data_IF_998546594218
#
_entry.id   IF_998546594218
#
_cell.length_a   1.000
_cell.length_b   1.000
_cell.length_c   1.000
_cell.angle_alpha   90.00
_cell.angle_beta   90.00
_cell.angle_gamma   90.00
#
_symmetry.space_group_name_H-M   'P 1'
#
loop_
_entity.id
_entity.type
_entity.pdbx_description
1 polymer ?
#
# COMPACT_ATOMS: atom_id res chain seq x y z
N UNK A 1 -19.63 8.05 21.59
CA UNK A 1 -18.99 7.24 20.77
C UNK A 1 -17.73 6.82 21.37
N UNK A 2 -16.83 5.95 21.01
CA UNK A 2 -15.39 5.70 21.70
C UNK A 2 -15.54 4.64 20.66
N UNK A 3 -14.00 5.33 19.99
CA UNK A 3 -13.10 4.61 19.10
C UNK A 3 -11.92 4.60 19.92
N UNK A 4 -11.50 3.39 19.90
CA UNK A 4 -9.74 3.02 20.48
C UNK A 4 -8.81 4.23 20.15
N UNK A 5 -8.40 4.52 20.87
CA UNK A 5 -7.28 5.01 20.69
C UNK A 5 -5.84 4.74 20.02
N UNK A 6 -6.19 3.29 19.41
CA UNK A 6 -4.91 2.31 19.42
C UNK A 6 -5.90 1.39 18.41
N UNK A 7 -4.91 1.05 16.90
CA UNK A 7 -6.10 0.25 15.97
C UNK A 7 -6.26 -1.37 16.65
N UNK A 8 -7.46 -1.24 16.52
CA UNK A 8 -8.34 -2.87 16.61
C UNK A 8 -8.38 -3.32 15.01
N UNK A 9 -7.73 -4.65 14.74
CA UNK A 9 -7.53 -5.27 13.27
C UNK A 9 -9.13 -5.01 12.89
N UNK A 10 -9.41 -4.53 11.88
CA UNK A 10 -10.38 -4.81 11.12
C UNK A 10 -10.82 -5.73 10.03
N UNK A 11 -11.47 -6.47 9.99
CA UNK A 11 -11.85 -7.79 8.78
C UNK A 11 -12.89 -7.09 7.97
N UNK A 12 -12.30 -6.83 6.70
CA UNK A 12 -13.72 -6.02 5.65
C UNK A 12 -14.46 -7.46 5.04
N UNK A 13 -15.73 -7.57 5.58
CA UNK A 13 -16.34 -8.41 4.87
C UNK A 13 -17.62 -8.11 4.15
N UNK A 14 -17.49 -8.34 2.53
CA UNK A 14 -18.50 -7.10 1.88
C UNK A 14 -19.55 -8.44 1.13
N UNK A 15 -20.56 -8.65 1.11
CA UNK A 15 -21.37 -9.29 0.23
C UNK A 15 -22.10 -9.21 -1.04
N UNK A 16 -21.73 -9.68 -2.16
CA UNK A 16 -23.29 -9.11 -3.58
C UNK A 16 -23.96 -10.50 -3.49
N UNK A 17 -25.07 -10.06 -3.33
CA UNK A 17 -26.52 -10.50 -3.22
C UNK A 17 -26.56 -11.63 -2.36
N UNK A 18 -26.46 -11.48 -0.80
CA UNK A 18 -25.92 -12.76 -0.07
C UNK A 18 -25.30 -13.96 0.48
N UNK A 19 -24.17 -13.29 -1.29
CA UNK A 19 -23.11 -14.17 -0.83
C UNK A 19 -21.78 -13.21 -0.29
N UNK A 20 -21.09 -13.97 0.53
CA UNK A 20 -20.05 -13.60 0.99
C UNK A 20 -18.99 -13.51 0.19
N UNK A 21 -18.22 -12.21 -0.51
CA UNK A 21 -17.09 -12.52 -1.35
C UNK A 21 -15.80 -11.95 -0.43
N UNK A 22 -15.44 -13.10 -0.64
CA UNK A 22 -13.73 -13.67 -0.32
C UNK A 22 -12.47 -12.56 -0.22
N UNK A 23 -12.82 -11.61 0.21
CA UNK A 23 -11.41 -10.50 0.12
C UNK A 23 -10.00 -11.15 1.07
N UNK A 24 -9.05 -11.28 0.44
CA UNK A 24 -7.90 -10.98 1.25
C UNK A 24 -7.75 -10.13 2.81
N UNK A 25 -7.87 -10.70 4.26
CA UNK A 25 -8.36 -9.71 5.03
C UNK A 25 -7.46 -8.63 5.69
N UNK A 26 -7.69 -7.57 5.47
CA UNK A 26 -7.15 -6.26 5.33
C UNK A 26 -6.41 -6.21 6.28
N UNK A 27 -7.07 -6.59 7.82
CA UNK A 27 -6.05 -6.41 9.19
C UNK A 27 -4.72 -7.95 8.87
N UNK A 28 -5.43 -9.13 8.82
CA UNK A 28 -4.05 -9.89 8.22
C UNK A 28 -2.76 -9.36 7.35
N UNK A 29 -3.35 -8.74 6.08
CA UNK A 29 -2.56 -7.90 5.22
C UNK A 29 -1.34 -6.69 5.44
N UNK A 30 -1.77 -5.96 6.30
CA UNK A 30 -1.19 -5.20 7.00
C UNK A 30 -0.24 -5.57 8.15
N UNK A 31 -0.26 -6.67 8.63
CA UNK A 31 0.35 -7.55 9.48
C UNK A 31 1.96 -8.41 8.80
N UNK A 32 1.80 -8.54 7.24
CA UNK A 32 2.68 -8.31 6.48
C UNK A 32 3.76 -7.16 5.93
N UNK A 33 5.01 -6.46 6.55
CA UNK A 33 5.92 -5.50 6.64
C UNK A 33 5.80 -5.42 5.01
N UNK A 34 6.51 -5.81 3.39
CA UNK A 34 6.79 -5.72 2.72
C UNK A 34 4.96 -4.71 2.13
N UNK A 35 3.65 -5.73 2.37
CA UNK A 35 2.51 -4.83 2.20
C UNK A 35 2.28 -3.76 2.77
N UNK A 36 2.69 -3.35 4.42
CA UNK A 36 2.20 -2.14 4.78
C UNK A 36 3.19 -1.03 3.98
N UNK A 37 4.32 -1.57 3.97
CA UNK A 37 5.54 -0.65 3.41
C UNK A 37 5.12 -0.13 2.33
N UNK A 38 4.82 -0.64 1.11
CA UNK A 38 4.07 -0.88 0.08
C UNK A 38 3.22 0.61 0.01
N UNK A 39 1.91 -0.15 1.03
CA UNK A 39 0.75 0.79 1.40
C UNK A 39 1.17 2.49 1.47
N UNK A 40 1.74 2.05 2.60
CA UNK A 40 2.00 2.88 3.38
C UNK A 40 3.13 4.76 2.43
N UNK A 41 3.74 3.64 1.50
CA UNK A 41 4.76 4.62 0.48
C UNK A 41 3.34 5.13 -0.34
N UNK A 42 2.65 4.63 -1.04
CA UNK A 42 2.29 4.69 -2.19
C UNK A 42 1.11 6.04 -1.52
N UNK A 43 0.56 5.91 -0.76
CA UNK A 43 -0.62 5.89 -0.18
C UNK A 43 0.12 7.41 0.90
N UNK A 44 1.20 7.56 1.24
CA UNK A 44 1.66 8.80 1.59
C UNK A 44 2.63 9.89 0.90
N UNK A 45 2.87 9.20 -0.04
CA UNK A 45 3.48 10.11 -1.55
C UNK A 45 2.59 10.93 -2.51
N UNK A 46 0.81 10.18 -2.91
CA UNK A 46 0.29 10.79 -3.30
C UNK A 46 -0.66 11.84 -2.23
N UNK A 47 -0.74 11.81 -1.09
CA UNK A 47 -1.57 12.13 -0.04
C UNK A 47 -0.36 13.37 0.41
N UNK A 48 0.66 13.72 -0.08
CA UNK A 48 1.72 14.58 0.08
C UNK A 48 1.32 15.45 -0.72
N UNK A 49 1.24 15.73 -1.71
CA UNK A 49 0.77 16.14 -3.19
C UNK A 49 -0.81 17.09 -3.07
N UNK A 50 -0.52 18.03 -3.35
CA UNK A 50 -1.71 19.02 -3.52
C UNK A 50 -3.02 19.28 -4.89
N UNK A 51 -3.85 19.64 -4.78
CA UNK A 51 -4.84 19.66 -5.61
C UNK A 51 -4.68 21.24 -6.11
N UNK A 52 -4.81 21.46 -7.35
CA UNK A 52 -4.83 22.57 -8.38
C UNK A 52 -5.91 22.84 -9.40
N UNK A 53 -6.37 23.69 -8.86
CA UNK A 53 -7.65 23.81 -9.62
C UNK A 53 -7.88 25.39 -9.59
N UNK A 54 -8.95 25.82 -11.07
CA UNK A 54 -9.17 27.90 -10.72
C UNK A 54 -10.94 27.43 -9.74
N UNK A 55 -11.17 26.29 -9.84
CA UNK A 55 -12.47 25.93 -9.09
C UNK A 55 -12.19 26.40 -7.32
N UNK A 56 -12.16 27.21 -6.97
CA UNK A 56 -11.47 27.89 -5.44
C UNK A 56 -12.86 27.24 -4.36
N UNK A 57 -14.35 26.80 -4.76
CA UNK A 57 -14.81 26.44 -4.17
C UNK A 57 -14.29 24.81 -3.79
N UNK A 58 -13.95 24.11 -4.81
CA UNK A 58 -13.47 23.01 -5.25
C UNK A 58 -12.54 22.55 -4.42
N UNK A 59 -11.33 23.28 -4.93
CA UNK A 59 -10.08 23.85 -3.88
C UNK A 59 -10.15 23.71 -2.44
N UNK A 60 -11.32 24.50 -2.35
CA UNK A 60 -11.35 24.82 -0.50
C UNK A 60 -11.92 23.81 0.16
N UNK A 61 -12.37 22.79 -0.58
CA UNK A 61 -13.41 21.42 0.00
C UNK A 61 -12.31 19.98 -0.33
N UNK A 62 -11.43 20.30 -1.12
CA UNK A 62 -10.64 19.08 -1.23
C UNK A 62 -8.91 19.30 -0.78
N UNK A 63 -8.76 20.57 0.15
CA UNK A 63 -7.76 20.94 0.82
C UNK A 63 -8.08 20.94 2.14
N UNK A 64 -9.10 20.85 2.52
CA UNK A 64 -9.65 20.52 3.83
C UNK A 64 -11.44 19.97 3.85
N UNK A 65 -11.28 18.52 3.61
CA UNK A 65 -12.22 17.17 3.22
C UNK A 65 -12.89 17.07 4.89
N UNK A 66 -12.19 17.31 5.80
CA UNK A 66 -12.52 16.78 7.37
C UNK A 66 -12.02 17.63 7.45
N UNK A 67 -12.99 18.31 9.35
CA UNK A 67 -12.75 19.31 10.22
C UNK A 67 -12.00 18.87 11.16
N UNK A 68 -12.14 17.08 11.65
CA UNK A 68 -11.51 15.85 12.43
C UNK A 68 -10.14 15.70 12.02
N UNK A 69 -10.19 15.61 10.88
CA UNK A 69 -8.90 14.85 10.48
C UNK A 69 -7.87 16.03 9.03
N UNK A 70 -6.78 15.84 9.37
CA UNK A 70 -6.12 16.36 8.65
C UNK A 70 -6.31 15.52 6.83
N UNK A 71 -6.09 17.31 6.28
CA UNK A 71 -5.37 16.83 4.48
C UNK A 71 -4.68 15.75 4.09
N UNK A 72 -3.89 15.61 4.60
CA UNK A 72 -3.06 14.45 4.51
C UNK A 72 -3.80 12.89 4.86
N UNK A 73 -4.06 13.04 6.33
CA UNK A 73 -4.92 11.61 6.77
C UNK A 73 -6.27 11.18 5.81
N UNK A 74 -6.80 12.56 5.71
CA UNK A 74 -8.12 12.19 4.67
C UNK A 74 -7.54 11.20 3.52
N UNK A 75 -6.57 11.99 2.77
CA UNK A 75 -6.28 11.56 1.11
C UNK A 75 -5.06 10.10 1.35
N UNK A 76 -4.66 10.15 2.38
CA UNK A 76 -4.00 9.10 2.90
C UNK A 76 -4.86 7.82 3.06
N UNK A 77 -6.43 7.61 4.10
CA UNK A 77 -7.18 7.25 4.25
C UNK A 77 -8.00 6.61 2.66
N UNK A 78 -8.43 7.31 2.07
CA UNK A 78 -8.91 6.52 0.96
C UNK A 78 -7.93 6.26 0.00
N UNK A 79 -6.68 6.51 -0.16
CA UNK A 79 -5.43 5.32 -0.69
C UNK A 79 -4.96 4.17 -0.13
N UNK A 80 -5.26 3.91 1.23
CA UNK A 80 -4.99 2.73 1.87
C UNK A 80 -6.31 2.33 1.62
N UNK A 81 -7.51 2.59 1.81
CA UNK A 81 -8.72 1.84 1.43
C UNK A 81 -8.83 1.05 0.03
N UNK A 82 -8.42 2.25 -1.03
CA UNK A 82 -8.41 1.49 -2.33
C UNK A 82 -7.09 0.12 -2.74
N UNK A 83 -6.42 0.64 -1.96
CA UNK A 83 -5.07 -0.83 -1.81
C UNK A 83 -5.43 -1.79 -1.17
N UNK A 84 -6.46 -1.42 0.01
CA UNK A 84 -6.62 -2.62 0.27
C UNK A 84 -8.48 -3.46 -0.29
N UNK A 85 -8.52 -3.00 -0.71
CA UNK A 85 -10.18 -3.43 -1.16
C UNK A 85 -11.08 -3.02 -2.61
N UNK A 86 -10.21 -2.30 -3.32
CA UNK A 86 -9.96 -1.27 -4.53
C UNK A 86 -11.08 -0.89 -4.66
N UNK A 87 -12.07 0.17 -3.45
CA UNK A 87 -13.02 0.65 -3.65
C UNK A 87 -12.96 1.59 -2.38
N UNK A 88 -13.19 2.73 -2.49
CA UNK A 88 -13.38 3.79 -1.40
C UNK A 88 -14.31 4.77 -2.04
N UNK A 89 -15.86 5.25 -0.59
CA UNK A 89 -16.72 5.46 -0.29
C UNK A 89 -16.93 6.83 0.12
N UNK A 90 -17.29 8.26 -0.15
CA UNK A 90 -17.39 9.16 0.27
C UNK A 90 -18.63 9.67 0.18
N UNK A 91 -19.74 10.32 1.16
CA UNK A 91 -21.05 10.74 0.77
C UNK A 91 -20.15 12.52 0.49
N UNK A 92 -21.49 13.10 -0.65
CA UNK A 92 -21.24 14.63 -0.28
C UNK A 92 -22.00 15.34 0.21
N UNK A 93 -22.69 14.53 1.26
CA UNK A 93 -24.07 15.14 1.65
C UNK A 93 -23.98 15.93 2.83
N UNK A 94 -23.08 16.60 2.88
CA UNK A 94 -22.35 17.16 3.94
C UNK A 94 -20.75 17.85 3.42
N UNK A 95 -20.79 19.17 4.24
CA UNK A 95 -19.45 19.79 4.02
C UNK A 95 -18.31 19.27 4.59
N UNK A 96 -18.26 18.76 5.58
CA UNK A 96 -17.15 17.68 6.04
C UNK A 96 -17.32 16.16 5.35
N UNK A 97 -16.09 16.10 4.84
CA UNK A 97 -16.22 14.87 3.79
C UNK A 97 -16.03 13.46 4.81
N UNK A 98 -16.46 12.29 5.28
CA UNK A 98 -16.30 11.28 5.85
C UNK A 98 -16.57 10.21 5.10
N UNK A 99 -15.61 8.95 5.30
CA UNK A 99 -15.14 7.82 4.98
C UNK A 99 -16.46 6.78 5.40
N UNK A 100 -16.88 6.18 4.38
CA UNK A 100 -17.96 5.13 5.14
C UNK A 100 -16.71 3.96 4.32
N UNK A 101 -16.79 2.90 5.44
CA UNK A 101 -16.48 1.51 5.22
C UNK A 101 -16.93 0.78 3.81
N UNK A 102 -15.92 0.04 3.18
CA UNK A 102 -16.80 -0.75 1.81
C UNK A 102 -17.72 -1.76 2.25
N UNK A 103 -17.53 -2.46 3.64
CA UNK A 103 -18.76 -3.14 3.81
C UNK A 103 -19.73 -2.74 4.37
N UNK A 104 -19.80 -1.54 4.55
CA UNK A 104 -21.61 -0.68 4.73
C UNK A 104 -21.87 0.14 3.31
N UNK A 105 -21.39 -0.65 2.68
CA UNK A 105 -22.04 0.09 0.84
C UNK A 105 -22.83 -0.65 0.31
N UNK A 106 -23.79 -1.11 -0.30
CA UNK A 106 -24.34 -2.07 -1.19
C UNK A 106 -24.42 -1.09 -2.42
N UNK A 107 -23.81 -1.33 -3.63
CA UNK A 107 -24.53 -0.69 -5.12
C UNK A 107 -25.79 -1.33 -5.14
N UNK A 108 -26.75 -0.54 -5.57
CA UNK A 108 -28.15 -1.24 -6.15
C UNK A 108 -28.52 -0.54 -8.02
N UNK A 109 -28.23 -1.61 -8.66
CA UNK A 109 -28.52 -1.50 -9.84
C UNK A 109 -30.16 -0.86 -9.89
N UNK A 110 -29.80 0.37 -10.93
CA UNK A 110 -31.96 0.59 -11.07
C UNK A 110 -32.23 -0.07 -12.64
N UNK A 111 -33.49 -0.22 -12.31
CA UNK A 111 -34.10 -0.90 -13.72
C UNK A 111 -33.93 -0.17 -15.13
N UNK A 112 -33.74 -1.13 -16.11
CA UNK A 112 -33.73 -0.19 -17.30
C UNK A 112 -31.94 0.66 -17.41
N UNK A 113 -31.22 0.65 -16.90
CA UNK A 113 -29.58 1.05 -17.15
C UNK A 113 -29.84 2.32 -17.30
N UNK A 114 -30.49 2.76 -15.62
CA UNK A 114 -30.76 4.29 -15.60
C UNK A 114 -29.46 4.92 -14.45
N UNK A 115 -28.98 4.04 -14.10
CA UNK A 115 -27.89 4.57 -13.07
C UNK A 115 -27.95 3.60 -12.36
N UNK A 116 -27.30 4.26 -11.09
CA UNK A 116 -26.80 3.44 -9.76
C UNK A 116 -27.22 4.36 -8.63
N UNK A 117 -27.56 3.76 -7.61
CA UNK A 117 -27.53 3.48 -6.22
C UNK A 117 -26.73 3.31 -5.05
N UNK A 118 -26.71 4.09 -3.91
CA UNK A 118 -25.88 3.45 -2.94
C UNK A 118 -26.79 3.52 -2.39
N UNK A 119 -26.62 2.35 -1.03
CA UNK A 119 -27.35 2.26 0.36
C UNK A 119 -26.41 1.95 1.20
N UNK A 120 -25.91 3.26 2.47
CA UNK A 120 -25.10 2.95 3.33
C UNK A 120 -25.94 2.20 4.28
N UNK A 121 -25.23 1.34 5.27
CA UNK A 121 -26.03 0.67 5.92
C UNK A 121 -25.47 1.46 7.32
N UNK A 122 -27.01 1.58 8.30
CA UNK A 122 -26.91 1.47 9.38
C UNK A 122 -25.45 1.37 10.36
N UNK A 123 -24.44 1.73 11.02
CA UNK A 123 -22.93 1.68 11.42
C UNK A 123 -23.01 2.88 12.52
N UNK A 124 -22.56 2.33 13.75
CA UNK A 124 -21.53 3.63 14.56
C UNK A 124 -22.65 4.59 14.83
N UNK A 125 -24.23 4.47 15.01
CA UNK A 125 -24.88 5.53 15.12
C UNK A 125 -25.25 6.53 13.93
N UNK A 126 -24.71 6.10 12.44
CA UNK A 126 -24.72 6.87 11.11
C UNK A 126 -26.10 6.21 10.93
N UNK A 127 -27.03 6.79 10.72
CA UNK A 127 -28.72 6.09 9.88
C UNK A 127 -28.18 5.49 8.77
N UNK A 128 -29.19 4.55 8.12
CA UNK A 128 -29.16 4.40 6.70
C UNK A 128 -29.42 5.40 6.29
N UNK A 129 -28.90 5.47 4.88
CA UNK A 129 -28.74 6.29 3.93
C UNK A 129 -28.76 6.12 2.40
N UNK A 130 -29.66 6.40 1.65
CA UNK A 130 -29.86 6.19 -0.19
C UNK A 130 -28.93 7.34 -0.66
N UNK A 131 -28.37 7.26 -1.35
CA UNK A 131 -27.46 8.24 -2.00
C UNK A 131 -27.53 7.76 -3.74
N UNK A 132 -27.79 9.11 -3.97
CA UNK A 132 -27.70 9.32 -5.88
C UNK A 132 -26.21 8.81 -6.15
N UNK A 133 -26.17 8.51 -7.47
CA UNK A 133 -24.73 8.43 -7.48
C UNK A 133 -23.95 10.15 -7.92
N UNK A 134 -24.65 10.99 -7.79
CA UNK A 134 -24.00 12.61 -8.11
C UNK A 134 -23.84 12.58 -6.81
N UNK A 135 -24.08 12.27 -5.83
CA UNK A 135 -24.21 12.63 -4.15
C UNK A 135 -22.91 11.51 -3.69
N UNK A 136 -22.22 10.37 -4.33
CA UNK A 136 -21.13 9.82 -3.60
C UNK A 136 -20.05 10.24 -4.82
N UNK A 137 -18.82 10.18 -3.58
CA UNK A 137 -17.24 9.52 -4.75
C UNK A 137 -17.69 8.33 -4.51
N UNK A 138 -17.02 7.80 -5.29
CA UNK A 138 -17.05 6.65 -5.28
C UNK A 138 -15.26 6.21 -6.39
N UNK A 139 -14.09 6.09 -5.61
CA UNK A 139 -13.27 5.95 -6.26
C UNK A 139 -13.16 4.21 -6.44
N UNK A 140 -12.59 3.84 -7.92
CA UNK A 140 -12.29 2.44 -8.23
C UNK A 140 -10.99 2.41 -9.00
N UNK A 141 -10.12 1.53 -8.06
CA UNK A 141 -9.31 0.74 -8.02
C UNK A 141 -9.17 -0.43 -9.61
N UNK A 142 -8.56 -0.52 -10.97
CA UNK A 142 -8.96 -1.56 -12.04
C UNK A 142 -10.58 -2.08 -11.89
N UNK A 143 -11.01 -1.43 -12.30
CA UNK A 143 -12.50 -1.58 -12.22
C UNK A 143 -12.77 -2.65 -12.85
N UNK A 144 -13.88 -3.51 -12.46
CA UNK A 144 -14.19 -5.33 -12.63
C UNK A 144 -15.12 -5.23 -13.98
N UNK A 145 -14.91 -5.78 -14.98
CA UNK A 145 -15.47 -6.12 -15.94
C UNK A 145 -17.25 -7.22 -15.44
N UNK A 146 -16.97 -8.42 -14.34
CA UNK A 146 -17.75 -9.30 -13.79
C UNK A 146 -18.92 -8.35 -13.56
N UNK A 147 -18.41 -6.98 -12.85
CA UNK A 147 -19.13 -6.00 -12.39
C UNK A 147 -19.65 -4.90 -12.45
N UNK A 148 -19.63 -5.28 -14.46
CA UNK A 148 -19.77 -4.08 -15.29
C UNK A 148 -19.18 -2.55 -15.19
N UNK A 149 -17.76 -2.67 -14.52
CA UNK A 149 -16.72 -1.82 -14.42
C UNK A 149 -17.46 -1.03 -13.39
N UNK A 150 -18.73 -1.08 -12.36
CA UNK A 150 -18.97 -0.77 -11.12
C UNK A 150 -18.15 -0.50 -9.98
N UNK A 151 -17.37 -1.53 -9.71
CA UNK A 151 -16.34 -2.13 -8.43
C UNK A 151 -15.24 -2.58 -8.90
N UNK A 152 -14.26 -1.35 -8.31
CA UNK A 152 -12.67 -1.69 -8.35
C UNK A 152 -12.61 -3.09 -7.67
N UNK A 153 -10.87 -3.56 -8.34
CA UNK A 153 -10.31 -4.88 -7.86
C UNK A 153 -9.13 -4.35 -6.58
N UNK A 154 -9.02 -4.94 -5.71
CA UNK A 154 -7.76 -4.91 -5.05
C UNK A 154 -5.77 -5.48 -5.55
N UNK A 155 -4.90 -4.76 -5.35
CA UNK A 155 -4.42 -5.35 -6.13
C UNK A 155 -3.54 -6.40 -5.21
N UNK A 156 -4.03 -6.99 -4.13
CA UNK A 156 -3.89 -7.82 -2.58
C UNK A 156 -4.40 -8.73 -3.18
N UNK A 157 -5.64 -8.97 -4.21
CA UNK A 157 -6.38 -9.75 -4.59
C UNK A 157 -5.38 -10.83 -5.90
N UNK A 158 -4.70 -9.85 -6.43
CA UNK A 158 -3.37 -10.57 -7.31
C UNK A 158 -2.25 -11.74 -6.78
N UNK A 159 -2.32 -11.34 -4.83
CA UNK A 159 -1.49 -11.78 -4.24
C UNK A 159 -2.11 -12.97 -3.01
N UNK A 160 -3.10 -13.50 -3.51
CA UNK A 160 -3.43 -14.87 -2.60
C UNK A 160 -2.66 -15.57 -2.93
N UNK A 161 -2.26 -16.27 -3.65
CA UNK A 161 -0.96 -17.61 -3.85
C UNK A 161 -0.16 -17.27 -3.45
N UNK A 162 0.60 -16.22 -3.21
CA UNK A 162 2.05 -15.18 -2.99
C UNK A 162 1.88 -15.57 -1.38
N UNK A 163 0.65 -14.67 -0.70
CA UNK A 163 0.83 -14.35 0.41
C UNK A 163 0.78 -16.09 1.33
N UNK A 164 -0.24 -16.87 0.54
CA UNK A 164 0.11 -18.23 1.01
C UNK A 164 1.25 -18.89 1.29
N UNK A 165 1.96 -18.56 -0.19
CA UNK A 165 3.41 -19.30 -0.22
C UNK A 165 4.47 -18.66 0.67
N UNK A 166 4.18 -17.36 1.28
CA UNK A 166 4.91 -16.59 2.35
C UNK A 166 4.68 -16.88 3.12
N UNK A 167 3.33 -17.42 3.61
CA UNK A 167 3.07 -17.68 5.01
C UNK A 167 2.97 -18.99 5.47
N UNK A 168 3.52 -19.97 4.41
CA UNK A 168 3.51 -21.75 4.55
C UNK A 168 5.29 -21.49 4.83
N UNK A 169 5.62 -20.75 4.01
CA UNK A 169 7.41 -20.73 3.77
C UNK A 169 7.68 -20.08 4.92
N UNK A 170 7.20 -19.32 5.69
CA UNK A 170 7.79 -18.40 7.18
C UNK A 170 7.32 -19.34 8.28
N UNK A 171 6.22 -19.88 8.25
CA UNK A 171 5.69 -21.05 8.99
C UNK A 171 6.95 -22.45 9.48
N UNK A 172 6.80 -22.52 8.15
CA UNK A 172 8.28 -23.70 7.71
C UNK A 172 9.61 -23.33 7.95
N UNK A 173 10.05 -21.94 7.91
CA UNK A 173 11.24 -21.35 8.18
C UNK A 173 11.24 -21.64 9.94
N UNK A 174 10.33 -20.95 10.47
CA UNK A 174 10.35 -20.73 11.99
C UNK A 174 10.06 -22.18 12.46
N UNK A 175 9.22 -23.05 12.09
CA UNK A 175 9.56 -24.41 12.45
C UNK A 175 11.00 -25.33 12.24
N UNK A 176 11.49 -24.66 11.09
CA UNK A 176 13.43 -25.29 10.76
C UNK A 176 13.85 -24.61 11.83
N UNK A 177 13.68 -23.26 12.08
CA UNK A 177 14.66 -22.84 13.33
C UNK A 177 14.44 -23.06 14.70
N UNK A 178 13.39 -23.24 15.10
CA UNK A 178 12.88 -23.86 16.46
C UNK A 178 13.54 -25.28 16.60
N UNK A 179 13.48 -26.03 15.08
CA UNK A 179 13.66 -27.82 15.25
C UNK A 179 15.41 -27.66 15.00
N UNK A 180 16.06 -26.44 14.63
CA UNK A 180 17.60 -26.47 14.34
C UNK A 180 18.19 -25.57 15.75
N UNK A 181 16.93 -24.97 16.54
CA UNK A 181 18.23 -24.50 17.87
C UNK A 181 17.39 -25.59 19.11
N UNK A 182 16.51 -26.90 18.43
CA UNK A 182 16.62 -28.09 19.25
C UNK A 182 17.40 -29.35 18.16
N UNK A 183 18.23 -29.05 17.66
CA UNK A 183 19.13 -30.37 17.31
C UNK A 183 18.60 -31.18 16.17
N UNK A 184 18.29 -30.92 14.60
CA UNK A 184 18.36 -31.54 13.78
C UNK A 184 20.03 -32.81 13.90
N UNK A 185 19.55 -33.58 13.92
CA UNK A 185 20.86 -35.00 14.05
C UNK A 185 19.75 -36.35 14.01
N UNK A 186 21.08 -37.15 14.06
CA UNK A 186 20.50 -38.79 14.38
C UNK A 186 20.94 -39.51 15.55
N UNK A 187 19.72 -39.28 16.20
CA UNK A 187 19.93 -40.45 17.55
C UNK A 187 19.99 -42.02 17.15
N UNK A 188 21.17 -42.44 17.41
CA UNK A 188 20.97 -43.93 17.49
C UNK A 188 21.34 -44.33 18.92
N UNK A 189 20.68 -45.69 18.82
CA UNK A 189 19.64 -46.39 19.60
C UNK A 189 20.62 -47.73 19.69
N UNK A 190 21.76 -48.01 20.83
CA UNK A 190 22.61 -49.34 20.00
C UNK A 190 21.66 -50.27 21.21
N UNK A 191 21.66 -51.55 20.43
CA UNK A 191 21.33 -52.63 20.65
C UNK A 191 19.34 -52.65 20.58
N UNK A 192 19.01 -52.14 19.74
CA UNK A 192 17.63 -51.80 19.51
C UNK A 192 16.91 -53.60 19.18
N UNK A 193 15.94 -53.68 20.47
CA UNK A 193 14.76 -54.87 19.92
C UNK A 193 13.86 -54.41 18.62
N UNK A 194 13.64 -55.02 18.02
CA UNK A 194 12.62 -55.11 16.28
C UNK A 194 11.34 -55.21 16.99
N UNK A 195 11.41 -56.25 18.33
CA UNK A 195 9.83 -56.79 18.45
C UNK A 195 8.89 -55.69 18.67
N UNK A 196 9.73 -54.13 19.83
CA UNK A 196 9.00 -53.60 20.34
C UNK A 196 8.84 -51.90 19.69
N UNK A 197 8.18 -51.64 18.42
CA UNK A 197 7.89 -50.51 17.89
C UNK A 197 7.90 -49.31 18.63
N UNK A 198 7.29 -49.09 20.05
CA UNK A 198 7.76 -47.90 21.00
C UNK A 198 9.03 -48.05 21.40
N UNK A 199 10.08 -48.46 21.23
CA UNK A 199 11.22 -48.16 21.73
C UNK A 199 11.96 -47.14 21.19
N UNK A 200 12.00 -46.74 19.94
CA UNK A 200 12.45 -45.44 19.02
C UNK A 200 11.56 -44.33 19.46
N UNK A 201 10.71 -44.21 19.29
CA UNK A 201 9.31 -43.27 19.75
C UNK A 201 10.03 -43.26 21.35
N UNK A 202 9.76 -43.18 22.43
CA UNK A 202 10.26 -43.15 23.54
C UNK A 202 11.50 -43.05 23.70
N UNK A 203 12.76 -43.31 23.40
CA UNK A 203 14.13 -42.44 22.71
C UNK A 203 14.20 -41.09 22.67
N UNK A 204 13.28 -40.93 21.85
CA UNK A 204 13.13 -39.73 21.08
C UNK A 204 12.69 -38.66 21.61
N UNK A 205 11.54 -39.16 22.16
CA UNK A 205 10.82 -38.29 23.08
C UNK A 205 11.35 -37.96 24.65
N UNK A 206 12.03 -38.73 25.32
CA UNK A 206 13.26 -38.82 25.76
C UNK A 206 14.09 -37.95 25.80
N UNK A 207 14.68 -37.89 25.27
CA UNK A 207 15.61 -37.03 24.13
C UNK A 207 15.43 -35.66 24.43
N UNK A 208 14.25 -35.20 23.50
CA UNK A 208 13.54 -34.00 23.50
C UNK A 208 13.27 -33.66 24.56
N UNK A 209 12.48 -34.29 25.80
CA UNK A 209 12.52 -33.93 26.99
C UNK A 209 13.42 -33.17 27.66
N UNK A 210 14.90 -34.35 27.75
CA UNK A 210 15.69 -33.78 28.48
C UNK A 210 16.66 -32.74 27.64
N UNK A 211 16.04 -32.14 26.17
CA UNK A 211 17.66 -31.73 25.61
C UNK A 211 16.99 -30.61 25.05
N UNK A 212 15.05 -30.71 24.85
CA UNK A 212 14.81 -29.46 23.60
C UNK A 212 13.89 -28.58 24.88
N UNK A 213 13.39 -27.59 24.24
CA UNK A 213 12.54 -26.75 24.79
C UNK A 213 13.04 -25.72 26.10
N UNK A 214 13.21 -25.26 27.17
CA UNK A 214 14.18 -24.36 28.24
C UNK A 214 15.06 -25.42 28.29
N UNK A 215 15.46 -26.08 27.99
CA UNK A 215 16.70 -26.73 28.34
C UNK A 215 17.62 -27.14 26.47
N UNK A 216 17.28 -26.35 26.09
CA UNK A 216 17.89 -25.99 24.35
C UNK A 216 18.85 -25.45 24.90
N UNK A 217 19.95 -25.64 24.36
CA UNK A 217 21.64 -25.04 24.78
C UNK A 217 22.04 -24.92 25.43
N UNK A 218 21.92 -26.34 26.51
CA UNK A 218 22.10 -26.54 28.26
C UNK A 218 23.16 -27.73 27.18
N UNK A 219 24.24 -27.95 28.45
CA UNK A 219 25.13 -29.05 28.40
C UNK A 219 23.90 -30.84 28.07
N UNK A 220 24.62 -31.28 26.80
CA UNK A 220 23.78 -32.49 26.29
C UNK A 220 24.04 -33.41 27.58
N UNK A 221 22.80 -34.23 27.78
CA UNK A 221 22.88 -35.66 28.57
C UNK A 221 22.48 -36.78 27.87
N UNK A 222 23.31 -37.72 27.74
CA UNK A 222 22.94 -38.99 26.65
C UNK A 222 22.85 -40.36 28.02
N UNK A 223 22.36 -41.28 27.77
CA UNK A 223 22.72 -42.52 28.80
C UNK A 223 23.56 -43.47 27.48
N UNK A 224 24.59 -44.19 28.38
CA UNK A 224 25.46 -44.94 27.18
C UNK A 224 25.04 -45.75 25.78
N UNK A 225 24.06 -46.07 26.42
CA UNK A 225 23.20 -46.39 24.72
C UNK A 225 22.22 -45.79 23.52
N UNK A 226 22.87 -45.11 24.11
CA UNK A 226 22.56 -43.48 22.95
C UNK A 226 23.56 -42.84 22.18
N UNK A 227 23.48 -42.00 21.02
CA UNK A 227 24.72 -41.40 20.54
C UNK A 227 23.87 -40.87 19.13
N UNK A 228 23.87 -39.29 19.55
CA UNK A 228 23.87 -38.42 19.08
C UNK A 228 24.78 -37.66 17.60
N UNK A 229 24.36 -37.33 16.55
CA UNK A 229 25.50 -37.38 15.74
C UNK A 229 24.71 -35.66 15.45
N UNK A 230 24.74 -34.59 15.40
CA UNK A 230 24.11 -33.61 14.92
C UNK A 230 24.66 -33.39 13.53
N UNK A 231 23.69 -33.06 12.37
CA UNK A 231 23.70 -32.67 11.12
C UNK A 231 24.28 -31.18 11.31
N UNK A 232 25.62 -31.67 9.98
CA UNK A 232 26.28 -29.54 9.72
C UNK A 232 25.52 -29.27 9.00
N UNK A 233 25.20 -27.84 9.42
CA UNK A 233 24.53 -26.64 9.24
C UNK A 233 24.55 -26.88 7.23
N UNK A 234 23.52 -27.14 6.53
CA UNK A 234 23.60 -26.77 5.01
C UNK A 234 23.41 -25.15 5.21
N UNK A 235 24.57 -24.37 4.83
CA UNK A 235 24.25 -22.91 4.05
C UNK A 235 23.25 -22.58 3.44
N UNK A 236 22.82 -23.93 2.51
CA UNK A 236 21.46 -24.20 1.40
C UNK A 236 20.13 -23.30 2.06
N UNK A 237 19.91 -23.75 3.55
CA UNK A 237 18.67 -23.15 3.95
C UNK A 237 18.58 -21.48 4.40
N UNK A 238 19.63 -21.04 4.78
CA UNK A 238 19.47 -19.58 4.98
C UNK A 238 19.42 -18.84 3.72
N UNK A 239 20.10 -19.51 2.47
CA UNK A 239 20.12 -18.89 1.55
C UNK A 239 18.84 -19.00 0.88
N UNK A 240 18.13 -20.00 0.50
CA UNK A 240 16.83 -20.24 1.02
C UNK A 240 15.66 -19.54 1.30
N UNK A 241 16.30 -19.30 2.39
CA UNK A 241 15.00 -18.25 3.47
C UNK A 241 15.27 -16.75 2.57
N UNK A 242 16.23 -16.16 2.80
CA UNK A 242 16.84 -15.27 1.84
C UNK A 242 16.37 -15.19 0.78
N UNK A 243 16.45 -15.95 0.38
CA UNK A 243 15.52 -16.03 -2.09
C UNK A 243 13.96 -15.81 -1.42
N UNK A 244 13.76 -16.69 -1.02
CA UNK A 244 11.84 -16.51 -0.70
C UNK A 244 11.47 -15.29 -0.19
N UNK A 245 12.25 -14.61 0.95
CA UNK A 245 12.28 -13.36 0.82
C UNK A 245 11.55 -12.24 0.01
N UNK A 246 12.88 -12.11 -0.64
CA UNK A 246 13.10 -11.34 -1.94
C UNK A 246 12.27 -11.84 -3.20
N UNK A 247 11.91 -13.27 -3.43
CA UNK A 247 10.52 -13.50 -3.98
C UNK A 247 9.31 -12.68 -3.69
N UNK A 248 8.94 -13.12 -2.23
CA UNK A 248 7.68 -12.55 -1.85
C UNK A 248 7.81 -10.63 -2.54
N UNK A 249 8.89 -10.45 -1.81
CA UNK A 249 8.79 -9.03 -1.76
C UNK A 249 8.53 -8.11 -3.10
N UNK A 250 9.71 -8.93 -4.17
CA UNK A 250 9.35 -8.41 -5.57
C UNK A 250 7.91 -9.04 -6.20
N UNK A 251 7.11 -10.15 -6.00
CA UNK A 251 5.90 -10.02 -6.60
C UNK A 251 4.50 -8.99 -5.82
N UNK A 252 5.23 -8.67 -4.72
CA UNK A 252 4.39 -7.57 -4.09
C UNK A 252 4.47 -6.62 -4.47
N UNK A 253 5.92 -6.19 -4.91
CA UNK A 253 6.29 -4.87 -5.43
C UNK A 253 5.59 -4.75 -6.62
N UNK A 254 5.57 -5.85 -7.76
CA UNK A 254 4.99 -5.56 -8.70
C UNK A 254 3.48 -5.65 -8.68
N UNK A 255 2.88 -6.26 -7.92
CA UNK A 255 1.14 -6.31 -7.81
C UNK A 255 1.10 -4.13 -8.06
N UNK A 256 1.61 -3.87 -6.44
CA UNK A 256 1.62 -2.36 -6.48
C UNK A 256 2.22 -1.54 -7.36
N UNK A 257 3.03 -2.15 -8.54
CA UNK A 257 3.48 -1.14 -9.40
C UNK A 257 4.48 -0.38 -8.48
N UNK A 258 5.37 -0.67 -7.29
CA UNK A 258 6.15 -0.35 -6.94
C UNK A 258 7.68 -1.15 -7.20
N UNK A 259 8.64 -0.39 -7.48
CA UNK A 259 10.01 -0.72 -8.09
C UNK A 259 10.27 -1.53 -6.52
N UNK A 260 11.35 -2.84 -6.75
CA UNK A 260 11.40 -3.72 -5.72
C UNK A 260 12.42 -3.09 -4.72
N UNK A 261 13.73 -2.30 -6.02
CA UNK A 261 15.14 -1.52 -5.07
C UNK A 261 14.18 -0.30 -3.82
N UNK A 262 12.99 -0.26 -4.11
CA UNK A 262 12.37 0.86 -3.28
C UNK A 262 12.24 0.29 -2.09
N UNK A 263 11.77 -0.68 -2.24
CA UNK A 263 11.08 -1.98 -1.16
C UNK A 263 12.17 -2.32 -0.07
N UNK A 264 13.57 -1.79 -0.27
CA UNK A 264 14.62 -2.37 0.50
C UNK A 264 14.96 -4.14 0.29
N UNK A 265 14.54 -4.55 -0.21
CA UNK A 265 14.18 -6.33 -1.14
C UNK A 265 15.52 -6.15 -1.99
N UNK A 266 16.55 -4.81 -2.32
CA UNK A 266 17.43 -5.48 -3.77
C UNK A 266 19.06 -5.77 -2.50
N UNK A 267 19.64 -6.67 -2.50
CA UNK A 267 21.02 -7.22 -1.98
C UNK A 267 21.95 -6.41 -2.84
N UNK A 268 21.55 -5.19 -3.67
CA UNK A 268 22.51 -4.56 -4.68
C UNK A 268 23.06 -3.17 -4.38
N UNK A 269 23.68 -3.07 -3.20
CA UNK A 269 24.23 -1.69 -2.76
C UNK A 269 25.17 -0.90 -4.17
N UNK A 270 24.97 -1.69 -5.02
CA UNK A 270 25.68 -0.84 -6.68
C UNK A 270 24.46 -0.28 -7.81
N UNK A 271 23.29 -0.05 -7.72
CA UNK A 271 21.90 0.33 -8.21
C UNK A 271 22.13 1.91 -7.68
N UNK A 272 22.68 2.21 -6.23
CA UNK A 272 22.23 3.50 -6.06
C UNK A 272 22.88 4.72 -6.65
N UNK A 273 23.57 4.27 -7.41
CA UNK A 273 24.09 6.09 -8.22
C UNK A 273 23.83 6.27 -9.43
N UNK A 274 23.70 5.15 -10.72
CA UNK A 274 23.66 5.99 -12.24
C UNK A 274 22.21 5.49 -12.90
N UNK A 275 21.02 4.60 -11.95
CA UNK A 275 19.76 5.25 -11.92
C UNK A 275 18.24 5.53 -11.68
N UNK A 276 18.97 5.76 -10.23
CA UNK A 276 18.15 6.44 -8.97
C UNK A 276 16.91 7.15 -9.63
N UNK A 277 17.20 8.19 -10.55
CA UNK A 277 15.97 9.41 -11.43
C UNK A 277 15.49 8.35 -12.51
N UNK A 278 15.88 7.24 -12.95
CA UNK A 278 14.91 6.40 -14.04
C UNK A 278 13.79 5.54 -12.48
N UNK A 279 14.77 5.06 -11.73
CA UNK A 279 13.96 3.91 -10.92
C UNK A 279 12.63 5.30 -10.52
N UNK A 280 13.20 6.74 -9.91
CA UNK A 280 12.21 7.40 -9.32
C UNK A 280 10.93 7.81 -10.45
N UNK A 281 11.27 8.22 -11.61
CA UNK A 281 10.63 8.41 -12.98
C UNK A 281 9.66 7.01 -13.16
N UNK A 282 9.71 5.73 -13.49
CA UNK A 282 9.22 4.94 -13.24
C UNK A 282 8.62 4.69 -11.90
N UNK A 283 8.40 4.80 -10.72
CA UNK A 283 7.79 4.96 -9.49
C UNK A 283 6.58 5.73 -9.79
N UNK A 284 6.77 7.30 -10.02
CA UNK A 284 5.93 8.51 -9.93
C UNK A 284 4.80 8.44 -11.66
N UNK A 285 5.52 7.51 -12.51
CA UNK A 285 4.39 7.15 -13.86
C UNK A 285 3.36 6.38 -13.30
N UNK A 286 4.29 4.79 -12.57
CA UNK A 286 2.99 3.84 -11.48
C UNK A 286 2.10 4.34 -10.84
N UNK A 287 2.43 5.55 -10.30
CA UNK A 287 1.57 6.26 -9.42
C UNK A 287 0.15 7.08 -9.89
N UNK A 288 0.22 6.96 -10.97
CA UNK A 288 -1.35 7.26 -12.10
C UNK A 288 -2.22 6.68 -11.97
N UNK A 289 -2.07 5.50 -11.77
CA UNK A 289 -2.87 3.73 -11.76
C UNK A 289 -3.76 4.27 -10.39
N UNK A 290 -3.17 5.21 -9.35
CA UNK A 290 -3.67 5.50 -8.23
C UNK A 290 -4.50 6.43 -8.24
N UNK A 291 -4.10 7.89 -8.97
CA UNK A 291 -4.04 9.09 -9.06
C UNK A 291 -5.44 9.54 -10.20
N UNK A 292 -5.42 8.73 -11.05
CA UNK A 292 -6.24 9.03 -12.42
C UNK A 292 -7.66 8.32 -12.08
N UNK A 293 -8.20 7.28 -11.37
CA UNK A 293 -9.46 7.51 -11.00
C UNK A 293 -9.94 8.49 -9.71
N UNK A 294 -8.94 8.63 -8.58
CA UNK A 294 -9.64 10.14 -8.26
C UNK A 294 -9.47 10.76 -8.84
N UNK A 295 -8.75 11.42 -9.79
CA UNK A 295 -8.61 12.87 -10.05
C UNK A 295 -10.10 13.08 -10.94
N UNK A 296 -10.38 12.23 -11.58
CA UNK A 296 -11.24 11.78 -12.23
C UNK A 296 -12.70 11.80 -12.24
N UNK A 297 -12.71 11.26 -10.86
CA UNK A 297 -14.26 11.06 -10.37
C UNK A 297 -14.51 12.45 -9.25
N UNK A 298 -13.09 13.18 -8.88
CA UNK A 298 -13.59 14.38 -8.48
C UNK A 298 -13.54 15.68 -9.45
N UNK A 299 -13.05 15.76 -10.71
CA UNK A 299 -13.15 16.28 -11.81
C UNK A 299 -14.58 16.48 -11.66
N UNK A 300 -15.58 14.84 -12.20
CA UNK A 300 -16.74 14.78 -12.78
C UNK A 300 -17.65 15.82 -11.60
N UNK A 301 -17.46 15.22 -9.80
CA UNK A 301 -18.38 15.68 -8.73
C UNK A 301 -18.64 16.59 -8.65
N UNK A 302 -17.17 17.47 -9.09
CA UNK A 302 -16.92 19.06 -7.90
C UNK A 302 -16.88 19.61 -8.94
N UNK A 303 -17.35 18.81 -10.34
CA UNK A 303 -17.43 20.18 -12.11
C UNK A 303 -16.20 20.96 -12.15
N UNK A 304 -14.97 20.33 -11.94
CA UNK A 304 -14.15 21.20 -11.70
C UNK A 304 -12.86 20.31 -12.97
N UNK A 305 -13.07 20.41 -14.09
CA UNK A 305 -12.38 19.88 -15.82
C UNK A 305 -10.66 20.12 -15.74
N UNK A 306 -10.45 21.11 -14.71
CA UNK A 306 -8.84 21.68 -14.57
C UNK A 306 -8.41 21.09 -13.46
N UNK A 307 -9.31 20.33 -12.66
CA UNK A 307 -8.39 19.69 -11.22
C UNK A 307 -7.43 18.99 -11.86
N UNK A 308 -6.25 18.80 -11.35
CA UNK A 308 -4.71 18.48 -11.17
C UNK A 308 -4.61 18.41 -9.96
N UNK A 309 -2.86 17.14 -9.22
CA UNK A 309 -2.67 16.63 -8.48
C UNK A 309 -1.39 17.14 -8.72
N UNK A 310 -0.57 18.21 -8.03
CA UNK A 310 0.78 18.04 -8.10
C UNK A 310 2.00 17.37 -7.69
N UNK A 311 2.01 16.17 -8.19
CA UNK A 311 2.87 14.78 -8.30
C UNK A 311 3.85 15.19 -8.23
N UNK A 312 3.97 16.39 -9.74
CA UNK A 312 5.34 16.45 -9.83
C UNK A 312 6.68 17.37 -9.54
N UNK A 313 5.91 18.05 -8.85
CA UNK A 313 6.70 18.74 -7.56
C UNK A 313 7.83 17.16 -6.25
N UNK A 314 7.38 15.97 -6.22
CA UNK A 314 7.90 15.21 -5.95
C UNK A 314 9.11 14.56 -6.49
N UNK A 315 9.12 15.25 -7.78
CA UNK A 315 10.43 14.82 -8.97
C UNK A 315 11.07 16.19 -8.57
N UNK A 316 10.84 17.10 -8.66
CA UNK A 316 11.99 18.57 -8.63
C UNK A 316 11.87 18.70 -7.74
N UNK A 317 11.96 18.39 -6.57
CA UNK A 317 12.34 19.36 -5.26
C UNK A 317 13.57 20.28 -4.74
N UNK A 318 13.61 20.61 -5.90
CA UNK A 318 14.78 22.25 -6.46
C UNK A 318 14.35 22.82 -7.49
N UNK A 319 13.11 22.08 -7.46
CA UNK A 319 12.22 23.28 -8.90
C UNK A 319 13.34 23.25 -9.77
N UNK A 320 14.50 23.00 -10.18
CA UNK A 320 15.32 23.05 -10.98
C UNK A 320 14.67 22.75 -12.39
N UNK A 321 14.03 21.94 -12.40
CA UNK A 321 13.69 21.10 -14.21
C UNK A 321 12.77 22.28 -14.63
N UNK A 322 11.75 22.69 -13.85
CA UNK A 322 10.82 23.68 -14.48
C UNK A 322 11.34 24.98 -14.85
N UNK A 323 12.24 25.35 -14.07
CA UNK A 323 13.11 26.70 -14.39
C UNK A 323 13.75 26.76 -15.66
N UNK A 324 14.38 25.19 -15.57
CA UNK A 324 15.47 25.11 -17.39
C UNK A 324 14.24 25.04 -18.23
N UNK A 325 13.54 24.38 -18.41
CA UNK A 325 12.27 24.60 -18.97
C UNK A 325 11.51 25.88 -19.17
N UNK A 326 11.26 26.60 -18.70
CA UNK A 326 10.62 27.52 -18.93
C UNK A 326 11.74 28.98 -19.57
N UNK A 327 12.86 28.97 -19.00
CA UNK A 327 14.08 29.40 -19.70
C UNK A 327 14.05 28.94 -20.82
N UNK A 328 14.05 27.89 -21.52
CA UNK A 328 14.31 27.41 -22.64
C UNK A 328 12.91 27.60 -23.50
N UNK A 329 11.94 27.75 -22.97
CA UNK A 329 10.65 28.67 -23.69
C UNK A 329 11.05 29.66 -23.52
N UNK A 330 11.52 30.50 -23.04
CA UNK A 330 11.53 32.17 -22.98
C UNK A 330 12.68 32.07 -24.29
N UNK A 331 13.70 31.51 -24.15
CA UNK A 331 14.85 31.72 -25.42
C UNK A 331 14.92 31.44 -26.69
N UNK A 332 13.14 30.28 -26.81
CA UNK A 332 12.70 30.28 -27.95
C UNK A 332 11.57 30.98 -28.65
N UNK A 333 11.20 32.02 -28.09
CA UNK A 333 10.18 33.21 -28.07
C UNK A 333 8.83 32.51 -27.89
N UNK A 334 8.81 30.89 -27.67
CA UNK A 334 7.52 30.32 -27.54
C UNK A 334 6.50 30.72 -26.47
N UNK A 335 6.83 31.40 -24.94
CA UNK A 335 6.05 32.17 -23.93
C UNK A 335 6.72 33.45 -23.89
N UNK A 336 5.54 34.20 -23.81
CA UNK A 336 5.96 35.71 -23.33
C UNK A 336 6.34 35.55 -21.46
N UNK A 337 7.17 36.71 -21.15
CA UNK A 337 7.60 36.55 -19.95
C UNK A 337 6.51 36.84 -19.12
N UNK A 338 5.26 37.21 -19.02
CA UNK A 338 3.90 37.45 -18.24
C UNK A 338 3.65 35.92 -18.54
N UNK A 339 3.35 34.91 -19.30
CA UNK A 339 2.65 33.80 -19.38
C UNK A 339 3.68 33.35 -18.32
N UNK A 340 5.67 33.19 -18.64
CA UNK A 340 6.01 32.38 -17.67
C UNK A 340 5.95 32.84 -16.06
N UNK A 341 5.27 33.98 -15.81
CA UNK A 341 5.03 34.46 -14.65
C UNK A 341 3.91 33.61 -14.31
N UNK A 342 2.65 33.61 -14.95
CA UNK A 342 1.74 33.07 -14.67
C UNK A 342 1.83 31.65 -14.59
N UNK A 343 2.92 31.03 -15.30
CA UNK A 343 2.46 28.87 -15.02
C UNK A 343 3.24 29.25 -13.83
N UNK A 344 4.50 29.86 -13.18
CA UNK A 344 5.33 29.55 -12.07
C UNK A 344 4.19 30.29 -10.65
N UNK A 345 3.82 30.96 -11.01
CA UNK A 345 2.62 31.51 -9.58
C UNK A 345 1.77 30.45 -9.42
N UNK A 346 1.03 29.91 -10.53
CA UNK A 346 -0.09 28.82 -10.52
C UNK A 346 0.85 27.55 -10.34
N UNK A 347 2.24 27.44 -10.35
CA UNK A 347 3.09 26.20 -9.82
C UNK A 347 3.57 26.22 -8.60
N UNK A 348 3.06 27.61 -7.86
CA UNK A 348 3.95 28.23 -6.34
C UNK A 348 5.08 28.19 -6.71
N UNK A 349 5.79 29.19 -7.53
CA UNK A 349 7.28 28.83 -7.15
C UNK A 349 7.36 30.40 -6.84
N UNK A 350 6.34 31.17 -7.57
CA UNK A 350 6.33 32.91 -6.89
C UNK A 350 4.65 33.10 -6.56
N UNK A 351 5.44 33.99 -5.17
CA UNK A 351 4.18 34.34 -4.56
C UNK A 351 2.98 34.74 -5.38
N UNK A 352 1.87 35.13 -5.23
CA UNK A 352 0.57 35.45 -5.78
C UNK A 352 1.08 36.91 -6.13
N UNK A 353 1.15 37.38 -4.62
CA UNK A 353 2.10 38.95 -4.50
C UNK A 353 3.39 39.19 -4.94
N UNK A 354 3.93 38.42 -5.75
CA UNK A 354 5.03 38.72 -6.38
C UNK A 354 5.00 40.05 -7.50
N UNK A 355 6.02 41.14 -6.86
CA UNK A 355 5.79 42.46 -7.32
C UNK A 355 6.03 42.71 -8.95
N UNK A 356 5.46 43.16 -9.62
CA UNK A 356 5.97 43.79 -11.04
C UNK A 356 7.09 43.99 -11.37
N UNK A 357 7.69 43.16 -12.14
CA UNK A 357 9.22 44.32 -12.59
C UNK A 357 9.29 45.20 -12.95
N UNK A 358 10.28 46.28 -12.34
CA UNK A 358 10.19 47.51 -12.75
C UNK A 358 11.32 47.74 -13.39
N UNK A 359 11.67 47.83 -15.02
CA UNK A 359 13.01 47.82 -15.28
C UNK A 359 14.11 49.56 -15.45
N UNK A 360 15.38 49.15 -14.99
CA UNK A 360 15.77 50.67 -14.31
C UNK A 360 15.82 51.41 -15.60
N UNK A 361 15.59 52.20 -15.12
CA UNK A 361 15.93 53.75 -16.09
C UNK A 361 16.99 53.64 -17.19
N UNK A 362 17.07 52.82 -17.88
CA UNK A 362 18.19 53.57 -19.30
C UNK A 362 18.24 55.07 -19.19
N UNK A 363 19.74 55.35 -18.15
CA UNK A 363 20.04 56.71 -18.28
C UNK A 363 21.17 56.29 -19.63
N UNK A 364 20.26 57.27 -20.59
CA UNK A 364 20.80 57.35 -21.95
C UNK A 364 22.10 58.25 -21.76
N UNK A 365 23.17 57.99 -21.44
CA UNK A 365 25.01 58.61 -21.06
C UNK A 365 24.63 58.94 -22.61
#
# INVERSE_FOLDING_TARGET
>A
MVYPSTPGLLSFNTSVGGIPVSYVDAGGALKNVNIYSVINRISSDIASAHFKTENTAALNRLERPSNLISRFSFWQGVLIQLCLSGNDYIPLSSTNLEHVPPSDVQINYLPGNTGITYTVMENNNRPEMKISQDKMLHFRLMPDPEYRYLIGRSPLESLQTSLTIDQKTTDSNLNTLNNQINSAGKLKVSNYNSDNPNDLEQARESFEKANGGDNSGRLMVLPDFLDYEAYEMKTDVFKALNENASYSADRIATAFGVPSDMLGGGSSTESQHSNSEQIKALYLSNLNTYVGPIIDELRLKFNAPDLELDIKSMLDVDDSTLIKQMNQLSQFDALSPEQIQFVLKREGYLPDNFPKYVAPEKNNS
#
